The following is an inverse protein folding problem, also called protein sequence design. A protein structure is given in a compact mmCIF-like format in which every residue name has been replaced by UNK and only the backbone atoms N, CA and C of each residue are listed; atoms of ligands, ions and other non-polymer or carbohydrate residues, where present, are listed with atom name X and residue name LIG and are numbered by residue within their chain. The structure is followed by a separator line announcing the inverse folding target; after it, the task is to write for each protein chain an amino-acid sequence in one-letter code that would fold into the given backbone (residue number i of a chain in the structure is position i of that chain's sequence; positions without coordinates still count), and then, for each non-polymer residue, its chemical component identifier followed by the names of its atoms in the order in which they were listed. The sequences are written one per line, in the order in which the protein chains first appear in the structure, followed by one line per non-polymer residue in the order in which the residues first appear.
data_IF_229475070742
#
_entry.id   IF_229475070742
#
_cell.length_a   1.000
_cell.length_b   1.000
_cell.length_c   1.000
_cell.angle_alpha   90.00
_cell.angle_beta   90.00
_cell.angle_gamma   90.00
#
_symmetry.space_group_name_H-M   'P 1'
#
loop_
_entity.id
_entity.type
_entity.pdbx_description
1 polymer ?
#
# COMPACT_ATOMS: atom_id res chain seq x y z
N UNK A 1 -5.00 -9.20 3.66
CA UNK A 1 -5.77 -9.03 2.89
C UNK A 1 -5.64 -7.08 2.34
N UNK A 2 -5.60 -6.15 1.52
CA UNK A 2 -4.78 -5.04 1.70
C UNK A 2 -6.42 -3.92 1.23
N UNK A 3 -7.11 -3.43 1.73
CA UNK A 3 -8.41 -2.79 1.69
C UNK A 3 -8.08 -1.63 0.61
N UNK A 4 -9.06 -0.88 -0.04
CA UNK A 4 -9.11 0.36 -1.22
C UNK A 4 -8.81 1.33 -0.49
N UNK A 5 -8.39 2.45 -1.18
CA UNK A 5 -8.02 3.41 -0.59
C UNK A 5 -9.48 4.51 0.01
N UNK A 6 -8.56 4.87 1.95
CA UNK A 6 -9.89 5.08 2.22
C UNK A 6 -11.06 4.17 2.85
N UNK A 7 -10.70 3.14 2.55
CA UNK A 7 -11.53 2.02 3.14
C UNK A 7 -11.07 1.45 4.22
N UNK A 8 -12.34 0.66 5.19
CA UNK A 8 -11.77 -0.26 6.07
C UNK A 8 -11.62 -1.70 6.04
N UNK A 9 -11.21 -2.86 7.04
CA UNK A 9 -11.28 -3.80 7.06
C UNK A 9 -12.65 -4.69 7.11
N UNK A 10 -13.64 -4.15 7.83
CA UNK A 10 -14.91 -4.21 7.71
C UNK A 10 -15.67 -4.16 6.47
N UNK A 11 -15.04 -3.62 5.42
CA UNK A 11 -16.00 -3.27 4.41
C UNK A 11 -15.46 -4.51 3.11
N UNK A 12 -15.58 -4.54 2.12
CA UNK A 12 -15.30 -5.50 0.91
C UNK A 12 -13.98 -6.43 1.54
N UNK A 13 -13.01 -5.88 1.80
CA UNK A 13 -12.23 -7.17 1.90
C UNK A 13 -12.78 -8.37 2.77
N UNK A 14 -13.52 -7.70 3.61
CA UNK A 14 -13.78 -8.92 5.31
C UNK A 14 -14.66 -10.19 4.07
N UNK A 15 -15.71 -9.72 2.95
CA UNK A 15 -16.40 -10.74 1.79
C UNK A 15 -15.42 -11.58 1.79
N UNK A 16 -14.37 -10.93 0.59
CA UNK A 16 -13.27 -12.13 0.29
C UNK A 16 -12.78 -12.27 1.47
N UNK A 17 -12.72 -12.09 2.04
CA UNK A 17 -11.67 -13.02 3.26
C UNK A 17 -12.49 -13.98 3.88
N UNK A 18 -13.97 -14.11 3.75
CA UNK A 18 -14.79 -14.89 4.78
C UNK A 18 -15.11 -16.25 3.33
N UNK A 19 -15.16 -15.88 2.47
CA UNK A 19 -15.35 -16.80 1.04
C UNK A 19 -14.17 -17.39 0.95
N UNK A 20 -12.95 -16.63 1.08
CA UNK A 20 -11.62 -17.90 1.33
C UNK A 20 -11.28 -18.09 2.45
N UNK A 21 -11.79 -18.43 3.43
CA UNK A 21 -12.07 -18.58 4.81
C UNK A 21 -12.74 -20.15 4.73
N UNK A 22 -14.01 -19.94 3.66
CA UNK A 22 -14.99 -20.94 3.87
C UNK A 22 -13.80 -22.29 2.29
N UNK A 23 -13.01 -21.97 1.86
CA UNK A 23 -12.26 -22.95 1.33
C UNK A 23 -11.12 -23.38 1.64
N UNK A 24 -10.93 -23.09 3.27
CA UNK A 24 -10.17 -23.41 4.21
C UNK A 24 -8.54 -22.78 4.15
N UNK A 25 -8.51 -21.53 3.50
CA UNK A 25 -7.34 -20.72 3.89
C UNK A 25 -7.93 -20.06 5.11
N UNK A 26 -6.68 -19.54 5.92
CA UNK A 26 -6.51 -18.51 6.85
C UNK A 26 -6.29 -17.16 6.53
N UNK A 27 -7.18 -16.68 6.91
CA UNK A 27 -7.45 -14.97 6.18
C UNK A 27 -7.11 -14.09 7.43
N UNK A 28 -6.09 -12.78 6.99
CA UNK A 28 -6.25 -11.81 7.81
C UNK A 28 -6.71 -10.72 6.73
N UNK A 29 -7.41 -9.96 7.40
CA UNK A 29 -7.64 -8.22 6.97
C UNK A 29 -7.52 -7.69 7.93
N UNK A 30 -6.54 -6.18 7.80
CA UNK A 30 -6.09 -5.58 8.66
C UNK A 30 -6.37 -4.08 8.43
N UNK A 31 -6.79 -2.73 9.31
CA UNK A 31 -7.02 -1.31 8.70
C UNK A 31 -5.21 -0.55 8.78
N UNK A 32 -5.04 -0.28 7.51
CA UNK A 32 -3.93 0.33 7.05
C UNK A 32 -3.38 1.17 8.43
N UNK A 33 -2.21 1.36 8.52
CA UNK A 33 -1.84 2.57 9.54
C UNK A 33 -2.36 3.63 9.52
N UNK A 34 -2.59 4.45 10.36
CA UNK A 34 -3.43 5.52 10.28
C UNK A 34 -5.00 5.94 9.49
N UNK A 35 -5.54 4.77 9.31
CA UNK A 35 -6.91 4.60 9.01
C UNK A 35 -7.36 3.15 10.14
N UNK A 36 -8.98 3.48 9.72
CA UNK A 36 -9.77 2.78 10.59
C UNK A 36 -9.48 2.25 12.06
N UNK A 37 -9.33 1.52 12.71
CA UNK A 37 -9.30 1.26 14.19
C UNK A 37 -7.85 1.36 14.25
N UNK A 38 -6.77 0.77 13.45
CA UNK A 38 -5.57 1.07 13.58
C UNK A 38 -5.04 2.97 14.12
N UNK A 39 -3.67 2.41 14.53
CA UNK A 39 -3.65 3.75 15.30
C UNK A 39 -2.61 4.70 14.34
N UNK A 40 -2.08 5.70 14.79
CA UNK A 40 -1.44 6.94 13.87
C UNK A 40 -1.30 8.19 13.74
N UNK A 41 -1.12 8.99 13.49
CA UNK A 41 -1.34 10.39 13.58
C UNK A 41 -0.26 11.45 12.43
N UNK A 42 -0.86 12.19 11.11
CA UNK A 42 -2.20 12.41 11.15
C UNK A 42 -3.13 11.27 10.44
N UNK A 43 -4.66 11.18 11.84
CA UNK A 43 -5.45 10.38 11.18
C UNK A 43 -6.26 10.58 9.50
N UNK A 44 -6.19 9.04 9.03
CA UNK A 44 -6.95 9.33 7.79
C UNK A 44 -5.43 9.61 6.64
N UNK A 45 -4.32 9.28 7.00
CA UNK A 45 -3.12 9.74 6.17
C UNK A 45 -3.25 8.63 5.20
N UNK A 46 -2.39 8.71 3.77
CA UNK A 46 -2.47 7.57 2.83
C UNK A 46 -0.71 7.73 2.25
N UNK A 47 -0.19 7.26 3.57
CA UNK A 47 1.62 7.01 3.05
C UNK A 47 2.25 5.92 2.58
N UNK A 48 2.47 6.18 0.97
CA UNK A 48 2.51 4.57 -0.02
C UNK A 48 3.42 3.95 0.90
N UNK A 49 4.57 4.40 1.16
CA UNK A 49 6.01 3.20 2.00
C UNK A 49 5.14 2.56 3.06
N UNK A 50 3.87 3.78 3.80
CA UNK A 50 3.52 3.01 4.54
C UNK A 50 2.64 1.77 4.74
N UNK A 51 1.79 1.76 3.69
CA UNK A 51 0.90 1.24 3.25
C UNK A 51 1.66 0.02 2.36
N UNK A 52 3.03 0.15 2.27
CA UNK A 52 3.58 -1.33 1.63
C UNK A 52 4.42 -1.87 2.75
N UNK A 53 4.67 -1.59 3.99
CA UNK A 53 5.35 -1.92 4.68
C UNK A 53 4.08 -2.26 5.96
N UNK A 54 2.87 -1.96 5.71
CA UNK A 54 1.62 -3.15 7.22
C UNK A 54 1.65 -4.17 6.41
N UNK A 55 1.74 -4.37 4.65
CA UNK A 55 1.74 -5.78 4.11
C UNK A 55 2.41 -6.50 4.61
N UNK A 56 4.10 -6.04 4.83
CA UNK A 56 5.10 -6.79 5.26
C UNK A 56 4.85 -7.20 6.82
N UNK A 57 4.42 -6.10 7.54
CA UNK A 57 3.83 -7.03 9.19
C UNK A 57 2.64 -7.42 9.45
N UNK A 58 1.78 -7.41 8.31
CA UNK A 58 0.68 -8.35 8.03
C UNK A 58 1.72 -9.63 7.64
N UNK A 59 2.39 -10.05 6.69
CA UNK A 59 3.29 -11.51 6.49
C UNK A 59 4.31 -11.52 7.94
N UNK A 60 4.90 -10.68 8.58
CA UNK A 60 5.45 -11.21 9.29
C UNK A 60 4.24 -12.04 10.84
N UNK A 61 3.26 -11.17 11.17
CA UNK A 61 2.42 -11.79 12.17
C UNK A 61 1.86 -12.81 11.36
N UNK A 62 1.56 -13.29 10.12
CA UNK A 62 1.24 -14.37 9.60
C UNK A 62 2.19 -15.55 9.97
N UNK A 63 3.57 -14.79 9.78
CA UNK A 63 4.68 -16.03 9.55
C UNK A 63 4.67 -16.74 10.86
N UNK A 64 4.76 -15.92 12.18
CA UNK A 64 4.35 -16.68 13.28
C UNK A 64 3.51 -17.57 13.85
N UNK A 65 2.78 -17.36 13.33
CA UNK A 65 0.97 -17.70 13.55
C UNK A 65 1.25 -19.42 13.68
N UNK A 66 0.84 -19.75 14.89
CA UNK A 66 1.27 -21.64 14.85
C UNK A 66 0.55 -22.53 13.75
N UNK A 67 -1.30 -21.91 13.41
CA UNK A 67 -2.01 -22.52 12.09
C UNK A 67 -1.21 -22.14 11.14
N UNK A 68 -0.45 -21.57 10.80
CA UNK A 68 -0.12 -21.22 9.12
C UNK A 68 1.26 -21.11 8.88
N UNK A 69 1.23 -22.21 7.65
CA UNK A 69 2.76 -22.31 6.62
C UNK A 69 2.68 -21.34 6.16
N UNK A 70 4.19 -21.48 6.54
CA UNK A 70 4.82 -19.38 6.66
C UNK A 70 5.44 -19.86 5.30
N UNK A 71 5.81 -21.32 4.44
CA UNK A 71 5.70 -21.33 3.27
C UNK A 71 4.42 -21.30 2.17
N UNK A 72 3.86 -21.30 2.42
CA UNK A 72 1.99 -20.99 1.41
C UNK A 72 1.26 -19.39 2.38
N UNK A 73 2.30 -18.77 2.31
CA UNK A 73 1.66 -17.16 2.43
C UNK A 73 1.55 -16.49 1.29
N UNK A 74 0.00 -15.75 0.75
CA UNK A 74 -0.51 -15.51 -0.53
C UNK A 74 -0.68 -14.03 0.17
N UNK A 75 -0.99 -13.15 -1.17
CA UNK A 75 -1.20 -11.76 -1.01
C UNK A 75 -2.60 -11.33 -1.63
N UNK A 76 -3.40 -10.66 -1.24
CA UNK A 76 -4.57 -10.18 -2.23
C UNK A 76 -5.06 -9.05 -1.82
N UNK A 77 -5.31 -8.11 -2.96
CA UNK A 77 -5.53 -6.28 -2.54
C UNK A 77 -6.42 -6.05 -3.46
N UNK A 78 -7.41 -5.09 -3.12
CA UNK A 78 -8.64 -4.72 -3.82
C UNK A 78 -8.21 -3.05 -4.45
N UNK A 79 -8.44 -2.86 -5.55
CA UNK A 79 -8.97 -1.39 -5.79
C UNK A 79 -7.29 -0.78 -5.59
N UNK A 80 -6.68 0.34 -4.73
CA UNK A 80 -5.57 0.67 -5.10
C UNK A 80 -4.66 -0.40 -3.72
N UNK A 81 -5.42 -0.86 -2.89
CA UNK A 81 -4.83 -1.98 -2.18
C UNK A 81 -4.44 -3.11 -2.84
N UNK A 82 -4.73 -3.29 -4.75
CA UNK A 82 -4.09 -4.30 -5.32
C UNK A 82 -2.81 -3.57 -5.73
N UNK A 83 -2.33 -2.63 -5.79
CA UNK A 83 -1.31 -1.96 -6.22
C UNK A 83 -0.04 -1.60 -5.67
N UNK A 84 -0.81 -1.76 -4.19
CA UNK A 84 0.54 -1.56 -2.86
C UNK A 84 0.79 -3.00 -2.73
N UNK A 85 -0.30 -4.21 -2.98
CA UNK A 85 -0.36 -5.89 -2.92
C UNK A 85 0.85 -6.69 -4.02
N UNK A 86 0.68 -5.72 -5.53
CA UNK A 86 1.46 -5.73 -6.32
C UNK A 86 3.05 -5.29 -6.38
N UNK A 87 2.74 -3.87 -5.62
CA UNK A 87 4.20 -3.40 -5.02
C UNK A 87 5.34 -4.27 -4.18
N UNK A 88 4.83 -4.60 -2.82
CA UNK A 88 5.35 -5.23 -1.98
C UNK A 88 6.22 -6.36 -2.37
N UNK A 89 5.28 -7.34 -3.17
CA UNK A 89 5.42 -8.63 -3.73
C UNK A 89 6.84 -8.55 -4.71
N UNK A 90 7.55 -7.44 -4.84
CA UNK A 90 8.75 -7.40 -5.60
C UNK A 90 10.17 -7.27 -4.81
N UNK A 91 9.55 -7.53 -3.74
CA UNK A 91 11.01 -7.30 -2.72
C UNK A 91 10.99 -8.36 -1.62
N UNK A 92 9.05 -8.97 -1.43
CA UNK A 92 9.08 -9.83 0.09
C UNK A 92 8.48 -10.97 -1.07
N UNK A 93 9.63 -11.72 -0.65
CA UNK A 93 9.67 -13.17 -1.12
C UNK A 93 9.18 -14.00 -0.34
N UNK A 94 8.48 -14.26 0.85
CA UNK A 94 7.52 -15.00 1.84
C UNK A 94 6.53 -14.72 0.91
N UNK A 95 5.74 -13.64 0.45
CA UNK A 95 4.64 -14.24 -0.77
C UNK A 95 4.66 -14.82 -1.96
N UNK A 96 4.20 -16.41 -1.93
CA UNK A 96 4.49 -16.71 -2.77
C UNK A 96 3.54 -16.93 -3.88
N UNK A 97 2.09 -16.18 -4.10
CA UNK A 97 1.15 -15.70 -4.77
C UNK A 97 0.28 -14.40 -4.76
N UNK A 98 0.21 -14.00 -5.40
CA UNK A 98 -0.58 -12.19 -5.63
C UNK A 98 -1.66 -12.46 -6.46
N UNK A 99 -2.70 -11.63 -6.18
CA UNK A 99 -3.68 -11.55 -6.44
C UNK A 99 -4.61 -10.08 -5.72
N UNK A 100 -5.09 -9.64 -7.32
CA UNK A 100 -5.28 -8.12 -7.25
C UNK A 100 -7.00 -8.01 -8.26
N UNK A 101 -7.54 -7.04 -7.24
CA UNK A 101 -9.17 -7.14 -8.05
C UNK A 101 -9.55 -5.84 -8.24
N UNK A 102 -9.97 -5.67 -9.36
CA UNK A 102 -10.06 -4.30 -9.97
C UNK A 102 -9.01 -3.27 -9.47
N UNK A 103 -8.05 -3.57 -9.79
CA UNK A 103 -6.59 -3.41 -9.14
C UNK A 103 -6.35 -1.47 -9.72
N UNK A 104 -6.36 -0.67 -9.37
CA UNK A 104 -5.90 0.78 -9.34
C UNK A 104 -4.80 0.90 -8.93
N UNK A 105 -3.69 1.68 -9.87
CA UNK A 105 -2.28 1.95 -9.98
C UNK A 105 -2.42 3.15 -9.44
N UNK A 106 -2.51 3.54 -7.65
CA UNK A 106 -2.84 4.96 -7.14
C UNK A 106 -0.99 6.10 -7.33
N UNK A 107 -0.18 5.45 -7.71
CA UNK A 107 1.00 5.89 -8.17
C UNK A 107 1.07 6.69 -9.35
N UNK A 108 0.31 5.80 -10.72
CA UNK A 108 0.33 6.19 -11.46
C UNK A 108 -1.17 7.47 -11.58
N UNK A 109 -2.06 7.28 -10.92
CA UNK A 109 -2.75 8.24 -11.30
C UNK A 109 -2.69 9.43 -10.12
N UNK A 110 -2.02 9.23 -9.16
CA UNK A 110 -1.42 10.78 -8.22
C UNK A 110 -0.28 10.88 -9.27
N UNK A 111 0.58 10.71 -10.06
CA UNK A 111 1.44 11.52 -10.76
C UNK A 111 0.84 11.74 -12.18
N UNK A 112 -0.17 11.70 -12.92
CA UNK A 112 -0.96 11.99 -13.46
C UNK A 112 -1.98 13.40 -13.59
N UNK A 113 -2.45 13.60 -12.10
CA UNK A 113 -3.39 13.77 -11.79
C UNK A 113 -4.58 13.43 -11.83
N UNK A 114 -4.80 12.03 -12.17
CA UNK A 114 -6.26 11.40 -13.00
C UNK A 114 -7.18 10.48 -11.77
N UNK A 115 -8.52 10.79 -12.29
CA UNK A 115 -9.45 9.75 -11.16
C UNK A 115 -9.45 10.58 -9.52
N UNK A 116 -10.25 10.28 -8.69
CA UNK A 116 -11.01 10.97 -7.60
C UNK A 116 -9.91 11.77 -6.66
N UNK A 117 -8.51 11.63 -7.09
CA UNK A 117 -7.26 12.11 -6.59
C UNK A 117 -6.89 13.37 -6.77
N UNK A 118 -7.05 14.04 -7.88
CA UNK A 118 -6.29 14.60 -8.37
C UNK A 118 -4.86 15.05 -8.82
N UNK A 119 -4.50 15.97 -9.18
CA UNK A 119 -3.30 16.79 -9.06
C UNK A 119 -2.59 16.70 -8.07
N UNK A 120 -1.70 15.77 -7.52
CA UNK A 120 -0.66 16.24 -6.09
C UNK A 120 0.19 17.85 -6.17
N UNK A 121 -0.02 18.50 -5.23
CA UNK A 121 0.24 20.16 -5.17
C UNK A 121 1.54 19.82 -4.60
N UNK A 122 2.60 21.08 -5.02
CA UNK A 122 3.89 20.61 -4.48
C UNK A 122 3.88 20.80 -2.93
N UNK A 123 3.07 21.18 -2.12
CA UNK A 123 3.61 21.05 -0.80
C UNK A 123 3.20 19.12 -0.02
N UNK A 124 2.38 19.14 -0.80
CA UNK A 124 2.32 17.49 -0.42
C UNK A 124 3.69 16.25 -0.64
N UNK A 125 4.12 16.90 -1.66
CA UNK A 125 5.90 16.20 -2.13
C UNK A 125 6.89 16.86 -0.62
N UNK A 126 6.68 17.44 -0.20
CA UNK A 126 7.73 18.20 1.00
C UNK A 126 7.42 17.79 2.14
N UNK A 127 6.22 17.77 2.19
CA UNK A 127 5.58 16.73 3.65
C UNK A 127 5.78 15.38 3.40
N UNK A 128 5.79 14.58 2.73
CA UNK A 128 5.93 13.13 2.39
C UNK A 128 8.26 13.23 2.86
N UNK A 129 8.57 14.21 2.46
CA UNK A 129 10.22 13.87 2.81
C UNK A 129 10.98 14.83 4.20
N UNK A 130 10.08 15.53 5.33
CA UNK A 130 10.01 15.65 6.48
C UNK A 130 9.47 14.52 7.39
N UNK A 131 9.95 13.64 8.10
CA UNK A 131 10.02 12.77 8.98
C UNK A 131 8.98 13.45 9.78
N UNK A 132 7.84 12.67 9.46
CA UNK A 132 6.61 13.60 10.44
C UNK A 132 6.44 13.03 12.15
N UNK A 133 7.71 12.23 12.35
CA UNK A 133 7.77 11.61 13.93
C UNK A 133 9.66 11.37 13.58
N UNK A 134 9.42 12.13 14.66
CA UNK A 134 11.23 12.00 14.77
C UNK A 134 11.79 10.42 15.71
N UNK A 135 10.91 9.29 16.23
CA UNK A 135 11.22 8.61 16.61
C UNK A 135 10.81 7.15 15.97
N UNK A 136 9.90 7.53 14.62
CA UNK A 136 9.58 6.59 13.16
C UNK A 136 10.95 6.67 12.30
N UNK A 137 11.76 5.21 12.07
CA UNK A 137 12.78 4.88 11.86
C UNK A 137 12.47 4.13 9.86
N UNK A 138 10.93 4.34 10.04
CA UNK A 138 10.27 3.52 9.02
C UNK A 138 10.43 4.24 7.49
N UNK A 139 10.47 5.39 7.82
CA UNK A 139 10.22 6.48 6.62
C UNK A 139 11.62 6.50 5.81
N UNK A 140 13.34 6.44 6.75
CA UNK A 140 14.59 6.85 6.20
C UNK A 140 15.07 5.70 5.03
N UNK A 141 14.47 4.53 4.89
CA UNK A 141 15.21 3.32 3.63
C UNK A 141 15.29 3.75 2.46
N UNK A 142 13.75 4.37 2.08
CA UNK A 142 12.85 4.34 0.70
C UNK A 142 12.99 5.53 -0.38
N UNK A 143 13.38 6.75 0.36
CA UNK A 143 14.17 8.03 -0.40
C UNK A 143 15.26 8.25 -0.79
N UNK A 144 16.15 7.69 -1.32
CA UNK A 144 17.18 7.90 -2.65
C UNK A 144 17.08 8.30 -3.67
N UNK A 145 16.69 9.36 -4.19
CA UNK A 145 17.27 9.82 -5.59
C UNK A 145 16.49 9.46 -6.55
N UNK A 146 15.54 9.96 -7.34
CA UNK A 146 15.60 9.84 -8.53
C UNK A 146 15.09 10.99 -8.97
N UNK A 147 15.89 11.85 -8.70
CA UNK A 147 15.53 13.24 -8.80
C UNK A 147 16.57 13.64 -10.13
N UNK A 148 15.89 13.12 -11.11
CA UNK A 148 16.38 12.62 -12.24
C UNK A 148 15.10 12.73 -13.89
N UNK A 149 14.05 13.11 -13.43
CA UNK A 149 12.97 12.83 -14.51
C UNK A 149 12.50 14.28 -15.08
N UNK A 150 12.78 14.74 -16.05
CA UNK A 150 12.83 15.88 -16.97
C UNK A 150 11.43 16.35 -17.46
N UNK A 151 10.98 17.33 -16.97
CA UNK A 151 9.68 18.12 -17.20
C UNK A 151 9.14 18.42 -19.03
N UNK A 152 8.33 16.98 -19.03
CA UNK A 152 8.01 17.36 -20.61
C UNK A 152 6.54 18.42 -21.28
N UNK A 153 6.50 19.13 -20.00
CA UNK A 153 5.85 20.16 -20.08
C UNK A 153 6.10 21.85 -20.90
N UNK A 154 7.01 21.24 -21.03
CA UNK A 154 7.64 22.56 -21.80
C UNK A 154 8.10 22.28 -23.46
N UNK A 155 7.10 23.12 -24.17
CA UNK A 155 6.85 22.88 -25.73
C UNK A 155 7.94 23.02 -26.75
N UNK A 156 9.27 23.82 -26.05
CA UNK A 156 10.28 24.87 -26.48
C UNK A 156 11.70 23.91 -27.17
N UNK A 157 11.80 22.69 -26.61
CA UNK A 157 11.93 21.07 -26.85
C UNK A 157 11.57 20.62 -27.93
N UNK A 158 11.50 20.93 -28.83
CA UNK A 158 10.97 20.08 -30.55
C UNK A 158 11.88 21.14 -31.51
N UNK A 159 13.04 21.06 -31.59
CA UNK A 159 13.48 21.52 -32.79
C UNK A 159 14.86 21.05 -32.88
#
# INVERSE_FOLDING_TARGET
MTHPFGAVKEQVPTTYAKLLAEQGLITLVFDASYQGESGGEPHFSEFPSTRVEDIRRAVDFLSIHPDVDKERIGALGICAGGSYTVNVSQTEMRIKAVAGVSTFNIGSARRAGDGPLGKQSAEYRTEISVPQNPGDDRLRSGYSAASGIPDRSDPSSAG
#
